data_IF_631147934856
#
_entry.id   IF_631147934856
#
_cell.length_a   1.000
_cell.length_b   1.000
_cell.length_c   1.000
_cell.angle_alpha   90.00
_cell.angle_beta   90.00
_cell.angle_gamma   90.00
#
_symmetry.space_group_name_H-M   'P 1'
#
loop_
_entity.id
_entity.type
_entity.pdbx_description
1 polymer ?
#
# COMPACT_ATOMS: atom_id res chain seq x y z
N UNK A 1 -17.47 -0.01 8.32
CA UNK A 1 -16.20 0.67 8.08
C UNK A 1 -16.49 2.26 7.49
N UNK A 2 -15.78 3.14 8.58
CA UNK A 2 -15.41 4.43 8.00
C UNK A 2 -14.44 4.64 7.58
N UNK A 3 -13.99 4.76 6.41
CA UNK A 3 -12.36 5.41 5.77
C UNK A 3 -12.23 6.72 6.19
N UNK A 4 -11.36 6.99 6.79
CA UNK A 4 -10.60 8.56 6.84
C UNK A 4 -9.69 8.91 5.22
N UNK A 5 -10.11 9.91 4.41
CA UNK A 5 -8.97 9.91 3.23
C UNK A 5 -8.21 11.12 3.93
N UNK A 6 -6.73 10.96 4.07
CA UNK A 6 -5.21 12.21 4.19
C UNK A 6 -5.07 12.08 2.78
N UNK A 7 -5.12 14.23 2.13
CA UNK A 7 -4.68 14.00 0.90
C UNK A 7 -2.75 14.28 0.97
N UNK A 8 -2.18 13.49 0.45
CA UNK A 8 -1.08 13.45 0.51
C UNK A 8 -0.88 14.48 -1.23
N UNK A 9 -0.22 15.76 -0.80
CA UNK A 9 -0.40 16.58 -2.45
C UNK A 9 -1.84 16.23 -2.87
N UNK A 10 -1.83 16.11 -4.38
CA UNK A 10 -3.42 15.45 -4.87
C UNK A 10 -3.66 13.98 -4.90
N UNK A 11 -2.89 13.09 -4.31
CA UNK A 11 -3.40 11.50 -3.88
C UNK A 11 -3.78 11.08 -2.74
N UNK A 12 -5.22 10.67 -2.56
CA UNK A 12 -5.76 10.02 -1.23
C UNK A 12 -5.27 9.05 -0.72
N UNK A 13 -4.58 9.28 0.87
CA UNK A 13 -4.70 7.71 1.73
C UNK A 13 -5.66 7.31 2.07
N UNK A 14 -6.31 6.61 2.20
CA UNK A 14 -7.31 6.16 3.15
C UNK A 14 -6.56 5.43 4.42
N UNK A 15 -7.37 5.83 5.69
CA UNK A 15 -7.13 5.03 6.86
C UNK A 15 -8.23 4.66 7.47
N UNK A 16 -8.77 3.70 8.25
CA UNK A 16 -9.08 3.12 9.39
C UNK A 16 -9.52 3.94 10.51
N UNK A 17 -10.62 4.00 10.63
CA UNK A 17 -10.98 5.00 11.94
C UNK A 17 -10.43 4.39 13.03
N UNK A 18 -9.68 3.54 13.30
CA UNK A 18 -8.58 2.62 14.66
C UNK A 18 -6.78 2.88 13.90
N UNK A 19 -7.08 3.65 13.01
CA UNK A 19 -5.63 4.41 11.79
C UNK A 19 -4.71 3.52 11.71
N UNK A 20 -5.44 2.27 11.04
CA UNK A 20 -4.19 1.61 10.15
C UNK A 20 -4.59 2.13 8.49
N UNK A 21 -3.48 1.92 7.62
CA UNK A 21 -3.22 2.48 6.44
C UNK A 21 -3.71 1.55 5.29
N UNK A 22 -4.32 1.81 4.74
CA UNK A 22 -4.84 1.31 3.47
C UNK A 22 -3.14 0.82 2.55
N UNK A 23 -3.30 -0.26 2.25
CA UNK A 23 -1.98 -0.58 2.16
C UNK A 23 -1.52 -0.16 0.43
N UNK A 24 -2.89 -0.32 -0.35
CA UNK A 24 -2.78 -0.05 -1.74
C UNK A 24 -2.66 1.37 -2.33
N UNK A 25 -3.14 1.97 -1.29
CA UNK A 25 -3.52 3.68 -1.65
C UNK A 25 -2.44 4.74 -0.75
N UNK A 26 -1.68 3.68 0.19
CA UNK A 26 0.25 4.16 0.99
C UNK A 26 0.92 3.81 -0.55
N UNK A 27 1.18 2.73 -1.26
CA UNK A 27 1.59 2.18 -2.27
C UNK A 27 2.13 2.96 -3.50
N UNK A 28 0.53 3.35 -3.92
CA UNK A 28 0.66 4.27 -4.73
C UNK A 28 1.25 6.15 -4.68
N UNK A 29 1.30 6.29 -3.47
CA UNK A 29 1.65 7.63 -3.14
C UNK A 29 3.13 7.51 -3.05
N UNK A 30 3.70 6.30 -2.86
CA UNK A 30 5.26 5.94 -2.43
C UNK A 30 5.72 5.92 -4.36
N UNK A 31 5.32 5.01 -4.86
CA UNK A 31 5.32 4.81 -5.98
C UNK A 31 5.35 6.17 -6.93
N UNK A 32 4.28 6.88 -6.60
CA UNK A 32 4.47 8.19 -7.71
C UNK A 32 5.27 8.99 -7.39
N UNK A 33 5.96 9.14 -6.23
CA UNK A 33 6.82 10.21 -5.59
C UNK A 33 8.14 9.25 -6.03
N UNK A 34 8.80 8.22 -6.51
CA UNK A 34 10.19 7.58 -7.12
C UNK A 34 9.87 7.48 -8.36
N UNK A 35 8.71 7.09 -9.27
CA UNK A 35 8.53 6.72 -10.61
C UNK A 35 7.63 7.76 -11.17
N UNK A 36 8.72 8.77 -12.54
CA UNK A 36 7.99 9.57 -12.89
C UNK A 36 7.09 9.25 -14.18
N UNK A 37 5.55 9.71 -14.00
CA UNK A 37 4.63 8.67 -14.64
C UNK A 37 4.13 7.72 -14.39
N UNK A 38 4.56 6.67 -13.07
CA UNK A 38 4.13 5.88 -12.54
C UNK A 38 2.10 6.10 -12.48
N UNK A 39 1.60 6.00 -13.08
CA UNK A 39 -0.06 5.78 -12.91
C UNK A 39 -0.62 4.90 -11.59
N UNK A 40 -1.57 5.36 -11.15
CA UNK A 40 -2.02 4.85 -9.19
C UNK A 40 -2.50 3.31 -9.81
N UNK A 41 -2.76 3.27 -11.36
CA UNK A 41 -3.18 1.62 -11.71
C UNK A 41 -2.04 0.54 -11.07
N UNK A 42 -0.81 1.43 -11.18
CA UNK A 42 0.74 0.21 -10.60
C UNK A 42 0.52 -0.27 -9.19
N UNK A 43 -0.25 0.59 -8.15
CA UNK A 43 0.17 -0.20 -6.74
C UNK A 43 -0.29 -1.65 -6.93
N UNK A 44 -1.63 -2.31 -7.04
CA UNK A 44 -2.60 -3.58 -7.03
C UNK A 44 -1.05 -4.64 -7.72
N UNK A 45 -0.59 -4.07 -8.42
CA UNK A 45 0.47 -5.12 -9.36
C UNK A 45 1.77 -4.84 -8.64
N UNK A 46 2.32 -3.82 -8.15
CA UNK A 46 3.21 -3.80 -7.00
C UNK A 46 3.29 -4.24 -5.42
N UNK A 47 1.60 -4.27 -5.40
CA UNK A 47 1.59 -4.74 -4.44
C UNK A 47 1.54 -6.87 -4.35
N UNK A 48 0.87 -7.12 -5.15
CA UNK A 48 0.84 -8.28 -5.57
C UNK A 48 2.39 -8.78 -6.25
N UNK A 49 3.55 -8.12 -6.59
CA UNK A 49 4.35 -8.82 -6.40
C UNK A 49 5.54 -8.49 -5.25
N UNK A 50 5.09 -7.46 -4.41
CA UNK A 50 5.45 -7.99 -2.61
C UNK A 50 5.56 -9.00 -2.22
N UNK A 51 4.11 -9.23 -2.47
CA UNK A 51 3.20 -10.18 -1.61
C UNK A 51 4.35 -11.31 -2.20
N UNK A 52 4.10 -11.67 -3.49
CA UNK A 52 4.83 -12.79 -4.08
C UNK A 52 5.94 -13.16 -4.03
N UNK A 53 6.88 -12.00 -3.49
CA UNK A 53 8.62 -11.97 -3.28
C UNK A 53 8.25 -12.44 -1.54
N UNK A 54 7.65 -11.76 -0.93
CA UNK A 54 7.96 -11.40 0.42
C UNK A 54 6.68 -12.17 1.14
N UNK A 55 5.98 -13.24 1.36
CA UNK A 55 4.79 -13.77 1.61
C UNK A 55 4.69 -13.45 3.31
N UNK A 56 5.64 -13.42 3.91
CA UNK A 56 5.47 -12.72 4.83
C UNK A 56 4.51 -11.55 5.64
N UNK A 57 4.57 -10.38 4.56
CA UNK A 57 4.33 -9.34 4.72
C UNK A 57 3.05 -8.90 4.82
N UNK A 58 2.13 -10.91 4.39
CA UNK A 58 0.93 -11.04 5.21
C UNK A 58 0.49 -10.76 6.27
N UNK A 59 1.53 -11.31 7.44
CA UNK A 59 1.09 -11.05 8.53
C UNK A 59 1.33 -9.61 9.18
N UNK A 60 1.78 -9.19 8.38
CA UNK A 60 2.03 -7.88 9.06
C UNK A 60 0.08 -6.97 8.60
N UNK A 61 -0.40 -7.59 8.05
CA UNK A 61 -1.87 -6.80 7.48
C UNK A 61 -2.97 -7.68 7.74
N UNK A 62 -3.90 -6.87 8.25
CA UNK A 62 -5.69 -7.34 8.73
C UNK A 62 -5.86 -7.01 7.33
N UNK A 63 -6.71 -8.03 6.96
CA UNK A 63 -7.97 -8.27 6.08
C UNK A 63 -9.10 -7.46 6.45
N UNK A 64 -9.37 -6.38 5.60
CA UNK A 64 -11.27 -5.52 5.80
C UNK A 64 -11.44 -5.98 4.24
N UNK A 65 -13.45 -6.85 4.44
CA UNK A 65 -14.28 -6.39 3.77
C UNK A 65 -14.52 -4.77 3.36
N UNK A 66 -14.20 -4.27 1.99
CA UNK A 66 -14.51 -3.30 1.53
C UNK A 66 -16.18 -3.82 0.52
N UNK A 67 -17.04 -3.99 1.57
CA UNK A 67 -18.46 -3.95 0.92
C UNK A 67 -18.48 -4.91 -0.45
N UNK A 68 -18.04 -6.02 -0.52
CA UNK A 68 -18.17 -6.93 -1.91
C UNK A 68 -17.20 -6.47 -2.91
N UNK A 69 -15.84 -5.58 -2.95
CA UNK A 69 -14.86 -5.86 -4.37
C UNK A 69 -13.63 -6.37 -3.38
N UNK A 70 -14.10 -7.37 -2.59
CA UNK A 70 -12.82 -8.10 -1.81
C UNK A 70 -12.39 -7.64 -0.88
N UNK A 71 -11.93 -8.63 -0.11
CA UNK A 71 -10.21 -8.00 0.68
C UNK A 71 -9.04 -7.11 0.54
N UNK A 72 -9.54 -5.97 0.82
CA UNK A 72 -8.33 -4.73 1.41
C UNK A 72 -7.21 -5.07 2.06
N UNK A 73 -5.88 -5.09 1.93
CA UNK A 73 -4.85 -5.38 3.35
C UNK A 73 -4.64 -3.99 3.73
N UNK A 74 -4.94 -3.75 5.26
CA UNK A 74 -4.42 -2.48 6.44
C UNK A 74 -3.56 -3.04 7.02
N UNK A 75 -3.07 -1.71 7.33
CA UNK A 75 -1.40 -1.93 8.03
C UNK A 75 -1.82 -0.81 9.74
N UNK A 76 -1.09 -1.51 10.22
CA UNK A 76 -1.19 -0.45 11.40
C UNK A 76 0.46 0.27 11.23
N UNK A 77 1.38 1.14 12.22
CA UNK A 77 2.62 1.96 11.76
C UNK A 77 4.07 0.85 11.64
N UNK A 78 3.55 -0.10 12.39
CA UNK A 78 4.67 -1.29 12.41
C UNK A 78 4.13 -1.77 11.61
N UNK A 79 3.48 -2.90 11.30
CA UNK A 79 3.30 -3.51 9.86
C UNK A 79 3.51 -2.33 8.39
N UNK A 80 3.36 -0.81 8.40
CA UNK A 80 3.79 -0.15 7.33
C UNK A 80 5.35 -0.41 6.75
N UNK A 81 5.79 0.10 8.17
CA UNK A 81 7.23 -0.05 8.08
C UNK A 81 7.87 -0.91 7.59
N UNK A 82 7.80 -2.36 7.57
CA UNK A 82 7.97 -3.68 7.22
C UNK A 82 7.52 -3.71 5.50
N UNK A 83 6.54 -3.03 5.12
CA UNK A 83 6.07 -3.17 4.05
C UNK A 83 6.97 -2.44 3.24
N UNK A 84 7.23 -0.96 3.54
CA UNK A 84 7.70 -0.02 3.32
C UNK A 84 9.84 -0.23 2.77
N UNK A 85 9.63 -1.03 3.88
CA UNK A 85 10.87 -1.34 3.77
C UNK A 85 11.51 -2.49 2.62
N UNK A 86 10.46 -3.51 2.14
CA UNK A 86 10.36 -3.83 0.87
C UNK A 86 9.83 -3.62 -0.35
N UNK A 87 9.37 -2.24 -0.07
CA UNK A 87 8.67 -1.81 -1.10
C UNK A 87 9.90 -0.92 -1.89
N UNK A 88 10.65 -0.31 -1.15
CA UNK A 88 11.53 0.64 -1.46
C UNK A 88 12.79 -0.13 -2.03
N UNK A 89 13.16 -1.35 -1.89
CA UNK A 89 13.90 -2.45 -2.27
C UNK A 89 13.44 -2.89 -4.11
N UNK A 90 12.17 -3.03 -3.96
CA UNK A 90 11.41 -3.36 -4.94
C UNK A 90 11.57 -2.17 -5.92
N UNK A 91 11.38 -0.78 -5.94
CA UNK A 91 11.06 0.07 -6.76
C UNK A 91 12.21 0.49 -7.05
N UNK A 92 13.27 0.34 -6.02
CA UNK A 92 14.94 0.31 -6.48
C UNK A 92 15.65 -0.51 -7.48
N UNK A 93 15.00 -1.77 -7.26
CA UNK A 93 15.40 -2.74 -8.43
C UNK A 93 15.29 -1.98 -9.86
N UNK A 94 14.06 -1.17 -9.92
CA UNK A 94 13.30 -1.34 -11.25
C UNK A 94 13.91 0.25 -11.43
N UNK A 95 14.69 1.12 -11.16
CA UNK A 95 15.72 2.24 -11.92
C UNK A 95 16.86 1.36 -12.05
N UNK A 96 17.61 0.31 -11.69
CA UNK A 96 18.89 0.40 -12.05
C UNK A 96 18.99 -0.67 -13.28
#
# INVERSE_FOLDING_TARGET
MKAIAVYLDDTPVRFTDDGRVFVIDAIAVVAEGLIDNAEATAAGPLWDDLVRRNPELMTYCREIDDMGEGSIPVADSGGWDKIHEKLFELLLEQLE
#
